data_IF_611230168169
#
_entry.id   IF_611230168169
#
_cell.length_a   1.000
_cell.length_b   1.000
_cell.length_c   1.000
_cell.angle_alpha   90.00
_cell.angle_beta   90.00
_cell.angle_gamma   90.00
#
_symmetry.space_group_name_H-M   'P 1'
#
loop_
_entity.id
_entity.type
_entity.pdbx_description
1 polymer ?
#
# COMPACT_ATOMS: atom_id res chain seq x y z
N UNK A 1 11.34 -21.14 13.47
CA UNK A 1 11.04 -19.97 13.76
C UNK A 1 9.31 -19.60 13.47
N UNK A 2 8.70 -19.82 14.56
CA UNK A 2 6.64 -19.55 14.88
C UNK A 2 6.71 -18.95 15.24
N UNK A 3 5.48 -18.23 14.59
CA UNK A 3 4.74 -17.41 15.61
C UNK A 3 4.58 -15.98 15.62
N UNK A 4 4.67 -15.39 14.59
CA UNK A 4 4.35 -13.86 14.98
C UNK A 4 2.87 -14.05 14.95
N UNK A 5 1.93 -12.75 16.31
CA UNK A 5 1.25 -12.80 16.16
C UNK A 5 -0.38 -12.98 17.26
N UNK A 6 0.42 -12.49 18.49
CA UNK A 6 0.12 -12.63 19.87
C UNK A 6 -0.71 -11.25 20.13
N UNK A 7 -1.37 -10.83 19.35
CA UNK A 7 -2.63 -9.49 19.54
C UNK A 7 -3.97 -10.14 19.75
N UNK A 8 -4.43 -10.70 20.21
CA UNK A 8 -5.69 -11.19 21.33
C UNK A 8 -5.32 -10.42 22.67
N UNK A 9 -5.77 -9.08 22.73
CA UNK A 9 -5.85 -8.32 23.90
C UNK A 9 -7.02 -9.29 24.65
N UNK A 10 -6.75 -9.62 25.52
CA UNK A 10 -7.78 -10.37 26.57
C UNK A 10 -8.96 -9.10 26.51
N UNK A 11 -10.06 -9.08 26.02
CA UNK A 11 -11.49 -8.14 25.96
C UNK A 11 -11.36 -7.96 27.77
N UNK A 12 -11.13 -6.74 28.41
CA UNK A 12 -11.33 -6.22 29.80
C UNK A 12 -12.54 -7.18 29.83
N UNK A 13 -13.06 -8.14 31.12
CA UNK A 13 -14.35 -8.49 31.25
C UNK A 13 -15.23 -7.66 31.41
N UNK A 14 -16.00 -7.49 30.58
CA UNK A 14 -17.55 -6.91 30.32
C UNK A 14 -17.60 -6.40 31.58
N UNK A 15 -17.19 -5.50 32.54
CA UNK A 15 -18.03 -4.60 33.48
C UNK A 15 -19.84 -4.89 33.06
N UNK A 16 -20.85 -5.29 33.98
CA UNK A 16 -21.87 -5.35 33.36
C UNK A 16 -22.37 -3.86 32.87
N UNK A 17 -22.66 -3.34 31.72
CA UNK A 17 -23.06 -2.53 31.43
C UNK A 17 -24.27 -1.61 32.65
N UNK A 18 -23.17 -0.76 33.14
CA UNK A 18 -24.38 0.63 33.67
C UNK A 18 -25.56 0.63 32.67
N UNK A 19 -26.50 -0.22 33.23
CA UNK A 19 -27.76 0.11 31.96
C UNK A 19 -28.04 1.56 32.64
N UNK A 20 -26.99 3.01 31.73
CA UNK A 20 -27.94 4.36 32.24
C UNK A 20 -28.88 3.95 31.62
N UNK A 21 -30.04 3.91 33.07
CA UNK A 21 -31.83 4.44 32.73
C UNK A 21 -31.53 5.54 32.29
N UNK A 22 -31.45 5.74 30.93
CA UNK A 22 -32.19 7.13 30.50
C UNK A 22 -33.28 6.92 30.87
N UNK A 23 -33.70 8.34 31.29
CA UNK A 23 -35.28 8.34 31.49
C UNK A 23 -35.96 8.92 30.11
N UNK A 24 -37.11 7.51 30.57
CA UNK A 24 -38.03 7.83 29.36
C UNK A 24 -38.43 9.13 29.24
N UNK A 25 -38.60 9.86 28.66
CA UNK A 25 -39.07 11.48 28.57
C UNK A 25 -40.36 11.14 29.30
N UNK A 26 -40.83 11.94 29.82
CA UNK A 26 -42.66 11.71 30.54
C UNK A 26 -42.82 10.00 31.30
N UNK A 27 -41.75 9.97 31.73
CA UNK A 27 -41.88 8.63 33.13
C UNK A 27 -41.22 8.92 33.99
N UNK A 28 -41.56 8.96 35.38
CA UNK A 28 -40.67 8.81 36.75
C UNK A 28 -39.82 8.24 37.10
N UNK A 29 -38.82 8.94 37.64
CA UNK A 29 -37.64 8.25 37.64
C UNK A 29 -37.31 7.83 38.98
N UNK A 30 -36.49 6.88 39.25
CA UNK A 30 -35.82 6.61 40.94
C UNK A 30 -35.55 7.36 41.93
N UNK A 31 -35.54 8.72 41.95
CA UNK A 31 -35.07 9.63 42.04
C UNK A 31 -36.45 11.13 42.82
N UNK A 32 -37.84 10.25 41.62
CA UNK A 32 -38.53 11.62 41.93
C UNK A 32 -39.40 11.54 43.00
N UNK A 33 -40.39 11.96 43.54
CA UNK A 33 -40.95 11.75 44.95
C UNK A 33 -42.23 10.90 44.12
N UNK A 34 -43.14 10.25 45.10
CA UNK A 34 -44.81 9.80 44.74
C UNK A 34 -45.34 11.13 44.77
N UNK A 35 -46.56 11.24 43.67
CA UNK A 35 -47.15 12.08 43.95
C UNK A 35 -48.05 12.21 45.23
N UNK A 36 -47.90 13.41 45.83
CA UNK A 36 -49.24 13.50 47.30
C UNK A 36 -50.36 12.44 47.08
N UNK A 37 -51.49 12.80 46.18
CA UNK A 37 -52.79 11.74 46.27
C UNK A 37 -52.63 10.74 46.00
N UNK A 38 -51.15 9.84 45.73
CA UNK A 38 -50.68 8.39 45.27
C UNK A 38 -49.65 8.07 46.72
N UNK A 39 -49.71 8.73 47.81
CA UNK A 39 -48.76 8.29 49.00
C UNK A 39 -49.94 7.86 49.94
N UNK A 40 -50.79 7.86 50.05
CA UNK A 40 -52.21 6.72 50.70
C UNK A 40 -52.76 6.05 50.21
N UNK A 41 -52.50 5.80 48.83
CA UNK A 41 -53.27 4.76 48.22
C UNK A 41 -53.04 3.35 47.78
N UNK A 42 -53.56 2.70 48.60
CA UNK A 42 -53.34 0.74 48.53
C UNK A 42 -54.35 0.58 47.35
N UNK A 43 -53.38 -0.51 46.47
CA UNK A 43 -54.18 -1.08 45.98
C UNK A 43 -55.76 -2.47 46.18
N UNK A 44 -56.72 -2.38 46.71
CA UNK A 44 -57.45 -3.21 47.21
C UNK A 44 -57.15 -4.31 46.20
N UNK A 45 -57.70 -5.70 46.12
CA UNK A 45 -57.36 -6.49 45.31
C UNK A 45 -59.05 -6.42 44.96
N UNK A 46 -59.54 -7.14 43.50
CA UNK A 46 -61.33 -6.94 43.03
C UNK A 46 -61.19 -8.31 43.89
N UNK A 47 -62.76 -8.71 43.95
CA UNK A 47 -63.53 -9.62 43.84
C UNK A 47 -63.14 -10.92 43.24
N UNK A 48 -63.21 -11.98 44.00
CA UNK A 48 -63.22 -13.13 43.26
C UNK A 48 -64.06 -14.53 43.02
N UNK A 49 -64.76 -14.94 41.98
CA UNK A 49 -65.53 -16.02 42.43
C UNK A 49 -64.81 -17.04 42.34
N UNK A 50 -65.28 -18.10 43.54
CA UNK A 50 -63.81 -19.26 43.78
C UNK A 50 -64.00 -20.47 42.17
N UNK A 51 -65.09 -20.04 41.93
CA UNK A 51 -65.42 -21.66 40.79
C UNK A 51 -64.93 -20.98 39.60
N UNK A 52 -65.16 -19.92 39.27
CA UNK A 52 -64.56 -18.89 37.86
C UNK A 52 -62.92 -19.20 38.21
N UNK A 53 -62.43 -19.02 39.35
CA UNK A 53 -60.95 -18.83 39.26
C UNK A 53 -60.21 -20.03 39.16
N UNK A 54 -60.99 -20.89 39.92
CA UNK A 54 -60.73 -22.68 39.69
C UNK A 54 -60.37 -22.32 37.95
N UNK A 55 -61.45 -22.76 36.96
CA UNK A 55 -61.80 -23.14 36.08
C UNK A 55 -60.64 -22.26 35.37
N UNK A 56 -60.69 -20.99 35.34
CA UNK A 56 -59.40 -19.99 34.75
C UNK A 56 -58.27 -20.82 35.05
N UNK A 57 -57.59 -21.34 36.14
CA UNK A 57 -56.48 -21.64 36.57
C UNK A 57 -55.97 -22.88 36.34
N UNK A 58 -56.90 -24.01 35.78
CA UNK A 58 -56.80 -25.22 35.00
C UNK A 58 -56.94 -24.92 33.71
N UNK A 59 -57.59 -23.65 32.78
CA UNK A 59 -57.44 -23.62 31.25
C UNK A 59 -55.83 -22.85 31.31
N UNK A 60 -55.62 -22.61 31.88
CA UNK A 60 -54.26 -21.58 31.98
C UNK A 60 -52.97 -22.39 32.32
N UNK A 61 -53.50 -23.71 32.89
CA UNK A 61 -52.25 -24.68 33.18
C UNK A 61 -51.92 -25.41 31.77
N UNK A 62 -53.13 -25.99 30.80
CA UNK A 62 -53.02 -26.52 29.87
C UNK A 62 -52.82 -25.82 28.91
N UNK A 63 -53.04 -24.42 28.58
CA UNK A 63 -52.70 -23.60 27.77
C UNK A 63 -50.96 -23.38 27.87
N UNK A 64 -50.79 -22.94 29.25
CA UNK A 64 -48.80 -22.79 29.03
C UNK A 64 -48.61 -24.28 29.11
N UNK A 65 -48.96 -25.52 29.45
CA UNK A 65 -48.03 -26.50 28.82
C UNK A 65 -48.04 -26.99 27.24
N UNK A 66 -49.29 -27.01 26.65
CA UNK A 66 -49.38 -26.76 25.14
C UNK A 66 -48.10 -25.82 24.61
N UNK A 67 -48.41 -24.70 25.33
CA UNK A 67 -47.21 -23.58 24.40
C UNK A 67 -46.12 -23.69 24.71
N UNK A 68 -45.67 -24.37 26.10
CA UNK A 68 -44.10 -24.98 26.37
C UNK A 68 -43.76 -25.94 25.32
N UNK A 69 -44.43 -26.94 25.04
CA UNK A 69 -44.74 -27.76 24.71
C UNK A 69 -43.90 -27.42 23.14
N UNK A 70 -45.13 -26.56 22.60
CA UNK A 70 -44.71 -26.28 20.78
C UNK A 70 -43.62 -25.21 21.03
N UNK A 71 -42.99 -24.59 22.35
CA UNK A 71 -41.65 -23.81 21.97
C UNK A 71 -40.68 -24.80 22.12
N UNK A 72 -40.25 -25.54 22.37
CA UNK A 72 -39.33 -26.81 22.70
C UNK A 72 -39.81 -27.54 21.17
N UNK A 73 -40.73 -27.59 20.64
CA UNK A 73 -40.14 -28.40 19.26
C UNK A 73 -39.88 -27.10 18.01
N UNK A 74 -40.17 -25.90 18.32
CA UNK A 74 -39.75 -24.67 17.20
C UNK A 74 -38.24 -24.70 17.79
N UNK A 75 -37.61 -24.79 19.17
CA UNK A 75 -36.22 -24.48 19.70
C UNK A 75 -35.62 -25.70 19.08
N UNK A 76 -35.91 -26.99 18.80
CA UNK A 76 -35.26 -28.00 18.28
C UNK A 76 -35.16 -28.16 16.71
N UNK A 77 -36.24 -27.07 15.96
CA UNK A 77 -35.98 -27.11 14.20
C UNK A 77 -34.90 -26.17 14.18
N UNK A 78 -34.97 -24.52 15.37
CA UNK A 78 -33.49 -23.80 15.15
C UNK A 78 -32.68 -24.63 15.39
N UNK A 79 -32.63 -25.25 16.32
CA UNK A 79 -31.15 -26.08 16.68
C UNK A 79 -30.22 -27.03 15.86
N UNK A 80 -31.71 -27.98 15.30
CA UNK A 80 -31.29 -28.92 13.91
C UNK A 80 -30.77 -27.87 12.57
N UNK A 81 -31.85 -26.95 12.42
CA UNK A 81 -30.78 -25.75 11.09
C UNK A 81 -29.79 -25.41 11.67
N UNK A 82 -29.34 -24.97 12.82
CA UNK A 82 -28.29 -24.65 12.43
C UNK A 82 -26.97 -25.46 12.78
N UNK A 83 -27.36 -26.95 13.45
CA UNK A 83 -25.93 -27.94 12.65
C UNK A 83 -26.38 -28.38 11.49
N UNK A 84 -27.29 -28.51 10.66
CA UNK A 84 -27.60 -28.55 9.17
C UNK A 84 -26.61 -27.43 8.32
N UNK A 85 -26.57 -26.44 8.85
CA UNK A 85 -25.76 -24.95 8.01
C UNK A 85 -24.29 -25.29 8.54
N UNK A 86 -24.16 -25.64 9.65
CA UNK A 86 -22.65 -25.60 9.83
C UNK A 86 -21.88 -27.25 9.37
N UNK A 87 -22.93 -28.56 10.01
CA UNK A 87 -21.86 -29.49 9.88
C UNK A 87 -22.81 -30.41 9.09
N UNK A 88 -23.80 -30.24 7.88
CA UNK A 88 -25.06 -30.96 7.38
C UNK A 88 -23.83 -31.28 6.10
N UNK A 89 -24.47 -32.71 5.85
CA UNK A 89 -23.64 -33.33 4.34
C UNK A 89 -23.89 -32.38 3.53
N UNK A 90 -24.73 -31.60 3.00
CA UNK A 90 -24.83 -30.61 1.72
C UNK A 90 -24.11 -29.72 1.56
N UNK A 91 -23.70 -29.01 2.98
CA UNK A 91 -22.82 -27.73 3.08
C UNK A 91 -21.39 -28.14 3.34
N UNK A 92 -20.93 -30.04 3.55
CA UNK A 92 -19.90 -30.11 3.69
C UNK A 92 -19.66 -30.75 2.06
N UNK A 93 -20.63 -31.10 1.50
CA UNK A 93 -20.35 -31.50 0.04
C UNK A 93 -19.98 -30.45 -0.90
N UNK A 94 -20.83 -29.34 -0.63
CA UNK A 94 -20.70 -27.76 -1.10
C UNK A 94 -18.96 -27.45 -1.11
N UNK A 95 -18.62 -27.50 0.30
CA UNK A 95 -17.49 -26.92 0.84
C UNK A 95 -16.00 -27.57 -0.04
N UNK A 96 -16.67 -29.16 0.11
CA UNK A 96 -15.69 -30.11 -1.12
C UNK A 96 -15.29 -29.27 -2.28
N UNK A 97 -16.88 -29.60 -2.92
CA UNK A 97 -16.50 -29.18 -4.32
C UNK A 97 -15.50 -27.66 -4.98
N UNK A 98 -15.85 -26.69 -3.96
CA UNK A 98 -15.74 -25.13 -3.98
C UNK A 98 -14.01 -25.43 -3.81
N UNK A 99 -13.65 -26.51 -3.18
CA UNK A 99 -12.44 -26.54 -2.51
C UNK A 99 -11.29 -27.42 -3.53
N UNK A 100 -12.19 -27.92 -4.34
CA UNK A 100 -11.62 -28.97 -5.68
C UNK A 100 -11.33 -27.92 -6.86
N UNK A 101 -12.25 -27.11 -6.84
CA UNK A 101 -12.95 -25.66 -8.04
C UNK A 101 -11.58 -24.93 -7.87
N UNK A 102 -11.69 -24.64 -6.57
CA UNK A 102 -10.44 -23.87 -6.74
C UNK A 102 -9.03 -24.31 -7.00
N UNK A 103 -8.90 -25.49 -6.67
CA UNK A 103 -7.02 -26.29 -6.81
C UNK A 103 -7.35 -26.31 -7.86
N UNK A 104 -8.03 -26.31 -9.02
CA UNK A 104 -8.30 -26.47 -10.70
C UNK A 104 -7.86 -25.02 -11.34
N UNK A 105 -8.62 -24.07 -10.10
CA UNK A 105 -8.43 -22.78 -10.96
C UNK A 105 -7.01 -22.60 -10.42
N UNK A 106 -6.53 -22.59 -9.59
CA UNK A 106 -5.05 -22.37 -9.15
C UNK A 106 -4.04 -23.42 -9.92
N UNK A 107 -4.59 -24.33 -10.31
CA UNK A 107 -3.40 -25.10 -11.44
C UNK A 107 -3.05 -24.05 -12.74
N UNK A 108 -4.65 -24.24 -13.28
CA UNK A 108 -4.72 -23.21 -14.64
C UNK A 108 -3.87 -21.91 -14.42
N UNK A 109 -4.20 -21.30 -13.64
CA UNK A 109 -3.38 -19.94 -13.19
C UNK A 109 -1.77 -20.53 -13.31
N UNK A 110 -1.19 -21.28 -12.67
CA UNK A 110 -0.01 -21.70 -12.91
C UNK A 110 1.08 -21.88 -14.26
N UNK A 111 -0.08 -22.92 -14.87
CA UNK A 111 -0.02 -23.02 -15.91
C UNK A 111 0.04 -21.90 -17.19
N UNK A 112 -0.98 -21.39 -17.00
CA UNK A 112 -1.02 -19.93 -17.94
C UNK A 112 0.82 -18.82 -17.56
N UNK A 113 0.68 -19.09 -16.62
CA UNK A 113 1.71 -18.03 -15.53
C UNK A 113 3.08 -18.73 -16.06
N UNK A 114 3.64 -19.90 -16.29
CA UNK A 114 4.33 -20.52 -16.64
C UNK A 114 4.43 -20.08 -18.11
N UNK A 115 3.34 -20.51 -19.28
CA UNK A 115 3.52 -20.40 -20.54
C UNK A 115 3.89 -18.31 -20.47
N UNK A 116 3.09 -17.44 -20.24
CA UNK A 116 3.73 -15.96 -20.07
C UNK A 116 5.05 -15.91 -19.73
N UNK A 117 6.05 -16.54 -18.38
CA UNK A 117 7.08 -16.63 -18.05
C UNK A 117 7.98 -17.13 -19.47
N UNK A 118 7.58 -17.82 -20.25
CA UNK A 118 8.59 -18.47 -21.36
C UNK A 118 8.56 -17.42 -22.32
N UNK A 119 7.17 -16.82 -22.64
CA UNK A 119 7.38 -15.80 -23.41
C UNK A 119 8.56 -14.26 -23.07
N UNK A 120 8.36 -14.31 -21.75
CA UNK A 120 8.73 -13.55 -21.42
C UNK A 120 10.66 -13.22 -21.44
N UNK A 121 10.51 -14.62 -21.25
CA UNK A 121 12.51 -15.02 -21.20
C UNK A 121 12.74 -15.02 -22.97
N UNK A 122 11.66 -15.50 -23.90
CA UNK A 122 12.31 -15.09 -24.84
C UNK A 122 12.37 -13.92 -25.20
N UNK A 123 11.40 -12.82 -24.82
CA UNK A 123 11.28 -11.10 -25.23
C UNK A 123 13.08 -10.74 -24.53
N UNK A 124 13.18 -10.90 -23.47
CA UNK A 124 14.25 -10.69 -22.68
C UNK A 124 15.47 -11.00 -23.50
N UNK A 125 15.56 -12.20 -24.07
CA UNK A 125 17.13 -12.71 -24.64
C UNK A 125 17.22 -11.41 -25.86
N UNK A 126 16.11 -11.50 -26.91
CA UNK A 126 16.25 -10.54 -27.83
C UNK A 126 16.41 -9.35 -27.17
N UNK A 127 16.20 -8.80 -26.33
CA UNK A 127 16.05 -7.77 -25.59
C UNK A 127 17.66 -7.66 -25.33
N UNK A 128 17.90 -8.40 -24.76
CA UNK A 128 19.68 -8.73 -24.17
C UNK A 128 20.40 -8.82 -25.90
N UNK A 129 20.33 -9.57 -26.75
CA UNK A 129 20.99 -9.48 -28.35
C UNK A 129 20.88 -8.13 -29.05
N UNK A 130 19.93 -7.35 -28.52
CA UNK A 130 19.86 -5.60 -29.03
C UNK A 130 20.59 -4.88 -28.45
N UNK A 131 20.57 -5.24 -26.73
CA UNK A 131 21.53 -4.34 -25.91
C UNK A 131 22.89 -4.59 -26.18
N UNK A 132 23.31 -5.82 -26.55
CA UNK A 132 24.97 -6.44 -27.16
C UNK A 132 25.28 -5.29 -27.83
N UNK A 133 24.28 -5.22 -29.42
CA UNK A 133 24.51 -4.51 -30.42
C UNK A 133 24.98 -2.92 -30.02
N UNK A 134 23.81 -2.91 -29.40
CA UNK A 134 24.07 -1.14 -29.06
C UNK A 134 25.21 -0.45 -28.75
N UNK A 135 25.65 -1.64 -27.09
CA UNK A 135 26.74 -0.74 -26.26
C UNK A 135 27.92 -1.60 -27.29
N UNK A 136 28.31 -2.32 -28.21
CA UNK A 136 29.15 -2.74 -29.45
C UNK A 136 29.24 -1.32 -30.08
N UNK A 137 28.01 -0.37 -30.54
CA UNK A 137 28.21 0.19 -31.45
C UNK A 137 28.81 2.05 -30.23
N UNK A 138 28.22 2.10 -29.23
CA UNK A 138 28.76 3.28 -28.19
C UNK A 138 29.89 2.51 -27.97
N UNK A 139 30.62 1.39 -27.79
CA UNK A 139 31.97 1.61 -27.43
C UNK A 139 32.97 1.58 -28.89
N UNK A 140 32.25 1.26 -29.78
CA UNK A 140 32.86 1.45 -31.02
C UNK A 140 33.43 2.81 -31.28
N UNK A 141 32.08 4.18 -31.28
CA UNK A 141 31.90 4.98 -31.30
C UNK A 141 32.53 5.99 -30.22
N UNK A 142 32.47 5.98 -28.86
CA UNK A 142 33.79 5.92 -27.62
C UNK A 142 35.45 6.22 -27.89
N UNK A 143 35.33 4.88 -28.69
CA UNK A 143 36.93 4.68 -29.20
C UNK A 143 37.64 5.48 -30.02
N UNK A 144 36.74 6.06 -31.05
CA UNK A 144 37.27 6.97 -32.15
C UNK A 144 36.79 8.48 -31.62
N UNK A 145 35.93 8.48 -30.55
CA UNK A 145 36.21 10.36 -29.58
C UNK A 145 37.17 10.03 -28.96
N UNK A 146 37.48 8.88 -28.46
CA UNK A 146 39.47 8.53 -27.30
C UNK A 146 40.07 9.15 -28.04
N UNK A 147 40.38 8.24 -30.02
CA UNK A 147 41.22 8.79 -30.38
C UNK A 147 41.27 10.36 -31.00
N UNK A 148 40.38 10.67 -31.54
CA UNK A 148 40.43 11.65 -31.91
C UNK A 148 40.74 13.14 -30.95
N UNK A 149 40.34 12.73 -29.49
CA UNK A 149 40.57 13.68 -28.85
C UNK A 149 42.32 13.00 -28.04
N UNK A 150 42.98 11.75 -28.16
CA UNK A 150 44.13 12.18 -28.01
C UNK A 150 44.91 12.58 -29.24
N UNK A 151 45.06 12.48 -30.22
CA UNK A 151 45.40 12.93 -31.21
C UNK A 151 45.39 14.55 -31.30
N UNK A 152 44.17 15.42 -30.87
CA UNK A 152 44.32 16.69 -30.50
C UNK A 152 44.98 16.70 -29.66
N UNK A 153 45.02 16.14 -28.44
CA UNK A 153 46.09 16.61 -27.31
C UNK A 153 47.26 16.53 -27.26
N UNK A 154 47.79 15.35 -28.26
CA UNK A 154 49.28 15.19 -28.96
C UNK A 154 49.20 16.43 -29.74
N UNK A 155 48.85 17.15 -30.81
CA UNK A 155 48.77 18.25 -31.42
C UNK A 155 49.30 19.33 -30.48
N UNK A 156 48.34 19.86 -29.42
CA UNK A 156 48.78 20.65 -28.48
C UNK A 156 49.92 20.66 -27.82
N UNK A 157 50.12 19.28 -27.25
CA UNK A 157 51.62 19.60 -26.69
C UNK A 157 52.68 19.43 -27.73
N UNK A 158 52.62 18.91 -29.00
CA UNK A 158 53.82 19.05 -30.25
C UNK A 158 54.05 20.56 -30.30
N UNK A 159 52.70 21.47 -30.61
CA UNK A 159 52.34 23.38 -30.42
C UNK A 159 53.20 23.80 -29.13
N UNK A 160 52.92 23.46 -28.30
CA UNK A 160 53.63 23.94 -27.23
C UNK A 160 54.97 23.72 -26.71
N UNK A 161 55.31 22.19 -27.20
CA UNK A 161 56.84 22.19 -27.48
C UNK A 161 57.21 23.38 -28.38
N UNK A 162 57.12 23.50 -29.78
CA UNK A 162 57.97 24.61 -30.23
C UNK A 162 57.62 26.01 -30.12
N UNK A 163 56.35 26.16 -28.97
CA UNK A 163 56.23 27.57 -28.52
C UNK A 163 57.27 27.48 -27.18
N UNK A 164 57.58 26.85 -26.91
CA UNK A 164 58.30 26.88 -25.34
C UNK A 164 59.95 27.07 -25.98
N UNK A 165 60.21 26.48 -27.18
CA UNK A 165 61.65 27.06 -27.80
C UNK A 165 61.88 28.62 -27.45
N UNK A 166 60.85 29.69 -27.45
CA UNK A 166 60.57 30.76 -27.45
C UNK A 166 60.88 31.06 -26.33
N UNK A 167 60.81 30.53 -25.49
CA UNK A 167 60.73 31.31 -23.63
C UNK A 167 62.00 31.70 -23.37
N UNK A 168 61.66 32.73 -22.67
CA UNK A 168 62.95 33.51 -22.09
C UNK A 168 63.68 32.40 -20.75
N UNK A 169 64.70 32.09 -21.00
CA UNK A 169 65.59 31.37 -19.85
C UNK A 169 66.43 31.99 -19.05
N UNK A 170 67.19 31.48 -18.14
CA UNK A 170 68.22 32.77 -17.51
C UNK A 170 69.09 33.06 -18.74
N UNK A 171 70.08 32.10 -19.66
CA UNK A 171 71.16 32.28 -20.58
C UNK A 171 70.57 33.21 -21.50
N UNK A 172 69.11 33.42 -22.26
CA UNK A 172 69.04 34.30 -23.17
C UNK A 172 68.54 35.63 -22.25
N UNK A 173 68.25 35.94 -21.46
CA UNK A 173 67.42 36.56 -21.06
C UNK A 173 68.10 38.14 -21.18
N UNK A 174 69.70 38.69 -21.30
CA UNK A 174 70.25 40.27 -21.72
C UNK A 174 69.51 40.41 -23.17
N UNK A 175 69.99 39.57 -24.03
CA UNK A 175 69.88 39.50 -25.38
C UNK A 175 68.56 39.60 -25.90
N UNK A 176 66.82 39.01 -24.81
CA UNK A 176 66.15 39.27 -25.42
C UNK A 176 65.66 40.71 -24.26
N UNK A 177 66.00 40.94 -23.57
CA UNK A 177 65.80 42.86 -23.69
C UNK A 177 66.36 43.79 -24.14
N UNK A 178 67.73 43.72 -24.79
CA UNK A 178 67.99 44.29 -26.17
C UNK A 178 67.03 44.60 -27.46
N UNK A 179 66.74 43.33 -27.60
CA UNK A 179 66.00 42.87 -28.95
C UNK A 179 64.36 43.91 -28.70
N UNK A 180 63.80 43.35 -27.59
CA UNK A 180 62.80 44.06 -27.11
C UNK A 180 62.59 45.58 -27.24
N UNK A 181 63.57 46.53 -26.91
CA UNK A 181 64.24 47.52 -26.80
C UNK A 181 63.66 48.16 -27.73
N UNK A 182 64.53 47.19 -29.09
CA UNK A 182 64.96 47.63 -30.44
C UNK A 182 63.95 47.55 -31.05
N UNK A 183 62.72 46.92 -31.03
CA UNK A 183 61.88 46.27 -31.68
C UNK A 183 60.61 46.55 -30.89
N UNK A 184 59.77 48.01 -31.00
CA UNK A 184 58.37 48.26 -30.19
C UNK A 184 57.24 47.54 -31.27
N UNK A 185 56.51 46.73 -30.53
CA UNK A 185 55.31 46.07 -31.18
C UNK A 185 54.34 46.37 -30.90
N UNK A 186 53.28 46.94 -31.91
CA UNK A 186 52.11 47.00 -31.55
C UNK A 186 50.83 46.85 -32.05
N UNK A 187 50.05 46.52 -30.82
CA UNK A 187 49.10 45.98 -30.88
C UNK A 187 47.70 46.91 -31.12
N UNK A 188 47.65 47.97 -31.81
CA UNK A 188 46.32 48.78 -32.12
C UNK A 188 45.84 48.24 -33.65
N UNK A 189 44.68 47.59 -33.55
CA UNK A 189 43.69 47.60 -34.67
C UNK A 189 42.50 48.26 -34.66
N UNK A 190 41.92 48.19 -36.21
CA UNK A 190 40.36 48.82 -35.90
C UNK A 190 39.49 48.32 -36.74
N UNK A 191 38.14 47.93 -36.41
CA UNK A 191 37.74 47.23 -37.04
C UNK A 191 36.44 47.30 -37.98
N UNK A 192 36.43 47.75 -39.05
CA UNK A 192 35.01 48.32 -39.82
C UNK A 192 33.79 47.80 -39.72
N UNK A 193 32.25 48.18 -40.12
CA UNK A 193 31.44 47.95 -39.92
C UNK A 193 31.10 46.70 -40.50
N UNK A 194 31.74 46.50 -41.63
CA UNK A 194 31.97 45.35 -42.25
C UNK A 194 33.00 43.65 -41.69
N UNK A 195 33.21 44.17 -40.13
CA UNK A 195 33.84 43.48 -39.63
C UNK A 195 34.98 42.82 -40.26
N UNK A 196 35.84 43.73 -41.15
CA UNK A 196 37.70 43.84 -41.44
C UNK A 196 38.01 44.50 -40.89
N UNK A 197 39.28 43.61 -40.54
CA UNK A 197 40.36 44.39 -39.61
C UNK A 197 41.30 44.84 -40.47
N UNK A 198 41.89 46.43 -39.74
CA UNK A 198 42.48 47.31 -40.30
C UNK A 198 43.79 47.65 -39.47
N UNK A 199 44.82 47.86 -39.88
CA UNK A 199 46.23 47.73 -38.88
C UNK A 199 47.00 48.66 -39.57
N UNK A 200 47.47 49.20 -38.54
CA UNK A 200 48.03 50.91 -38.43
C UNK A 200 49.48 50.15 -38.52
#
# INVERSE_FOLDING_TARGET
MFRALDRLAARPGARPSIVLLLPARGRKTRHDPPAKSKVGRVKMPPAVDPAEFFVLTERYRQYRQTVSALRQEFMSEVRKKIYEARSGVLAERRAQEAAAEHRELMAWNREENRRLQELRIARLQLEAQDQQLRQAEEQARRAREEQAWVQLKEQEVLQLQEEAKNFITRENLEARIEEALDSPKNYNWAITREGQVVRN
#
